data_IF_937412948421
#
_entry.id   IF_937412948421
#
_cell.length_a   1.000
_cell.length_b   1.000
_cell.length_c   1.000
_cell.angle_alpha   90.00
_cell.angle_beta   90.00
_cell.angle_gamma   90.00
#
_symmetry.space_group_name_H-M   'P 1'
#
loop_
_entity.id
_entity.type
_entity.pdbx_description
1 polymer ?
#
# COMPACT_ATOMS: atom_id res chain seq x y z
N UNK A 1 49.69 -1.25 32.26
CA UNK A 1 49.64 -0.52 33.21
C UNK A 1 50.65 0.53 33.90
N UNK A 2 50.88 2.16 33.69
CA UNK A 2 50.08 2.14 34.33
C UNK A 2 48.90 3.26 34.15
N UNK A 3 48.00 4.20 34.78
CA UNK A 3 47.00 4.86 34.47
C UNK A 3 47.83 6.15 34.84
N UNK A 4 46.63 7.44 33.87
CA UNK A 4 46.95 8.65 34.32
C UNK A 4 45.53 9.58 34.44
N UNK A 5 44.96 9.45 35.75
CA UNK A 5 43.37 10.40 35.58
C UNK A 5 43.69 11.46 35.32
N UNK A 6 42.73 11.77 34.20
CA UNK A 6 42.36 13.28 34.35
C UNK A 6 40.83 13.66 34.45
N UNK A 7 40.73 14.37 35.30
CA UNK A 7 40.20 15.14 36.26
C UNK A 7 39.13 16.04 34.95
N UNK A 8 37.48 15.73 34.52
CA UNK A 8 36.61 17.17 34.01
C UNK A 8 35.69 17.26 35.50
N UNK A 9 35.35 18.34 35.26
CA UNK A 9 34.82 18.80 36.10
C UNK A 9 33.80 19.42 35.17
N UNK A 10 32.32 19.30 35.83
CA UNK A 10 31.00 19.33 34.45
C UNK A 10 31.33 21.06 34.32
N UNK A 11 31.20 21.22 32.84
CA UNK A 11 30.68 22.02 32.44
C UNK A 11 29.10 22.38 32.40
N UNK A 12 28.42 23.70 33.16
CA UNK A 12 27.25 24.07 32.82
C UNK A 12 27.45 25.33 32.06
N UNK A 13 26.65 25.44 31.10
CA UNK A 13 26.14 26.61 30.50
C UNK A 13 25.29 26.27 29.95
N UNK A 14 24.15 27.54 30.18
CA UNK A 14 22.62 27.39 29.71
C UNK A 14 22.54 28.13 28.09
N UNK A 15 21.30 27.73 27.33
CA UNK A 15 20.49 28.46 26.52
C UNK A 15 19.30 27.47 25.77
N UNK A 16 18.50 27.94 27.38
CA UNK A 16 16.88 27.92 26.22
C UNK A 16 16.46 28.50 24.77
N UNK A 17 16.55 27.82 23.66
CA UNK A 17 15.60 27.96 22.09
C UNK A 17 14.84 26.89 21.79
N UNK A 18 14.02 25.94 22.76
CA UNK A 18 13.43 25.55 21.75
C UNK A 18 12.07 25.90 21.03
N UNK A 19 12.18 26.97 20.01
CA UNK A 19 10.78 27.51 19.54
C UNK A 19 9.95 26.52 19.11
N UNK A 20 8.57 27.28 19.49
CA UNK A 20 7.20 25.97 19.02
C UNK A 20 7.12 26.21 17.78
N UNK A 21 6.84 24.88 17.09
CA UNK A 21 6.94 24.44 15.74
C UNK A 21 5.61 25.46 14.77
N UNK A 22 5.52 26.20 14.27
CA UNK A 22 4.97 26.71 13.11
C UNK A 22 3.64 26.37 12.62
N UNK A 23 2.59 26.62 14.28
CA UNK A 23 1.14 26.02 14.10
C UNK A 23 0.38 27.08 13.01
N UNK A 24 0.78 28.25 12.24
CA UNK A 24 -0.18 28.82 11.49
C UNK A 24 -0.46 28.48 9.91
N UNK A 25 0.38 27.33 9.33
CA UNK A 25 0.12 27.14 8.04
C UNK A 25 -0.40 25.67 8.19
N UNK A 26 -0.01 25.16 8.93
CA UNK A 26 -1.32 24.22 8.94
C UNK A 26 -2.27 24.41 9.51
N UNK A 27 -2.81 25.13 10.47
CA UNK A 27 -3.87 25.97 10.41
C UNK A 27 -4.77 26.50 9.51
N UNK A 28 -3.95 27.37 7.94
CA UNK A 28 -4.55 27.75 7.36
C UNK A 28 -5.16 26.50 6.26
N UNK A 29 -4.55 25.88 5.88
CA UNK A 29 -4.80 24.77 4.99
C UNK A 29 -5.72 24.04 5.60
N UNK A 30 -6.22 23.79 6.70
CA UNK A 30 -7.42 23.01 7.38
C UNK A 30 -8.14 24.15 7.88
N UNK A 31 -8.39 24.94 7.97
CA UNK A 31 -9.51 26.48 7.74
C UNK A 31 -9.88 26.61 6.27
N UNK A 32 -9.07 26.47 5.65
CA UNK A 32 -9.47 26.91 4.07
C UNK A 32 -10.30 25.68 3.51
N UNK A 33 -9.59 24.45 3.80
CA UNK A 33 -10.80 22.85 3.59
C UNK A 33 -12.06 23.45 4.43
N UNK A 34 -12.25 24.05 5.13
CA UNK A 34 -13.75 23.85 6.38
C UNK A 34 -14.41 24.92 5.21
N UNK A 35 -14.16 26.41 4.40
CA UNK A 35 -14.62 27.21 4.50
C UNK A 35 -15.60 26.46 3.02
N UNK A 36 -15.45 25.65 2.56
CA UNK A 36 -16.67 25.35 1.40
C UNK A 36 -17.96 24.27 1.36
N UNK A 37 -18.06 24.29 3.06
CA UNK A 37 -19.69 23.45 3.35
C UNK A 37 -20.50 24.46 3.53
N UNK A 38 -21.28 24.77 2.84
CA UNK A 38 -22.67 25.73 3.16
C UNK A 38 -23.08 25.67 4.51
N UNK A 39 -23.07 27.06 4.99
CA UNK A 39 -24.15 27.12 6.49
C UNK A 39 -25.19 27.28 6.22
N UNK A 40 -26.62 26.01 7.13
CA UNK A 40 -27.56 26.13 7.02
C UNK A 40 -28.21 27.48 7.49
N UNK A 41 -29.14 28.52 6.75
CA UNK A 41 -30.16 29.33 7.02
C UNK A 41 -30.61 29.15 7.71
N UNK A 42 -31.77 29.91 9.07
CA UNK A 42 -32.49 29.71 10.06
C UNK A 42 -33.95 29.33 9.06
N UNK A 43 -34.80 28.60 9.51
CA UNK A 43 -36.24 28.62 9.49
C UNK A 43 -36.88 28.22 10.72
N UNK A 44 -37.34 29.19 11.38
CA UNK A 44 -37.97 29.68 12.41
C UNK A 44 -39.35 28.94 12.47
N UNK A 45 -40.20 28.83 13.85
CA UNK A 45 -41.26 28.40 13.54
C UNK A 45 -41.52 26.97 13.48
N UNK A 46 -41.67 26.13 14.48
CA UNK A 46 -43.27 25.99 15.36
C UNK A 46 -43.01 24.89 16.46
N UNK A 47 -44.03 25.75 17.41
CA UNK A 47 -44.09 24.50 19.09
C UNK A 47 -44.91 24.03 18.34
N UNK A 48 -44.91 22.58 18.49
CA UNK A 48 -45.88 21.48 19.74
C UNK A 48 -45.58 20.29 19.64
N UNK A 49 -46.29 19.48 20.69
CA UNK A 49 -46.28 18.32 20.97
C UNK A 49 -45.33 17.04 21.51
N UNK A 50 -44.84 17.44 22.39
CA UNK A 50 -43.93 16.51 23.49
C UNK A 50 -44.84 14.70 23.58
N UNK A 51 -44.85 13.93 23.02
CA UNK A 51 -45.14 12.89 23.17
C UNK A 51 -44.93 11.81 22.03
N UNK A 52 -43.99 11.27 21.61
CA UNK A 52 -43.81 10.32 20.32
C UNK A 52 -42.54 9.74 20.53
N UNK A 53 -42.19 8.27 20.53
CA UNK A 53 -41.59 7.63 20.23
C UNK A 53 -40.36 8.01 18.60
N UNK A 54 -38.80 7.48 18.97
CA UNK A 54 -38.08 7.98 18.07
C UNK A 54 -38.63 7.77 16.58
N UNK A 55 -38.62 7.98 15.62
CA UNK A 55 -38.40 8.03 14.42
C UNK A 55 -37.54 6.89 13.88
N UNK A 56 -37.78 5.19 14.20
CA UNK A 56 -36.39 4.96 13.52
C UNK A 56 -37.41 4.30 12.03
N UNK A 57 -35.77 5.04 10.89
CA UNK A 57 -36.11 4.93 9.59
C UNK A 57 -37.03 5.31 8.81
N UNK A 58 -36.72 7.29 9.04
CA UNK A 58 -37.73 7.71 7.80
C UNK A 58 -36.58 7.72 6.50
N UNK A 59 -37.42 6.76 5.77
CA UNK A 59 -36.27 6.79 4.57
C UNK A 59 -36.80 8.50 3.30
N UNK A 60 -35.43 8.78 4.16
CA UNK A 60 -35.36 10.01 3.15
C UNK A 60 -35.07 9.60 1.84
N UNK A 61 -35.89 9.66 0.51
CA UNK A 61 -35.62 9.29 -0.95
C UNK A 61 -34.98 10.30 -0.87
N UNK A 62 -34.03 11.10 -0.59
CA UNK A 62 -32.68 11.58 -1.31
C UNK A 62 -32.62 10.81 -2.27
N UNK A 63 -32.94 11.11 -3.75
CA UNK A 63 -32.39 10.72 -4.67
C UNK A 63 -30.56 10.87 -4.51
N UNK A 64 -30.07 9.97 -3.89
CA UNK A 64 -28.34 10.57 -4.12
C UNK A 64 -27.93 9.87 -5.64
N UNK A 65 -27.61 11.22 -6.46
CA UNK A 65 -27.30 10.88 -7.39
C UNK A 65 -25.92 9.65 -7.52
N UNK A 66 -26.54 8.61 -7.35
CA UNK A 66 -25.65 7.69 -6.78
C UNK A 66 -24.18 7.83 -8.36
N UNK A 67 -23.19 7.23 -7.40
CA UNK A 67 -21.76 7.26 -8.10
C UNK A 67 -22.16 6.35 -9.48
N UNK A 68 -22.05 6.19 -10.56
CA UNK A 68 -22.22 5.56 -11.59
C UNK A 68 -21.21 4.66 -11.85
N UNK A 69 -21.41 3.26 -11.50
CA UNK A 69 -20.51 2.49 -11.20
C UNK A 69 -19.36 2.47 -12.71
N UNK A 70 -18.29 2.90 -12.35
CA UNK A 70 -17.61 3.36 -13.22
C UNK A 70 -16.12 1.97 -13.87
N UNK A 71 -16.53 1.03 -12.88
CA UNK A 71 -15.98 -0.51 -13.01
C UNK A 71 -16.73 -1.16 -13.28
N UNK A 72 -16.71 -2.28 -14.25
CA UNK A 72 -17.20 -3.53 -14.76
C UNK A 72 -16.25 -4.70 -13.46
N UNK A 73 -17.35 -5.60 -13.53
CA UNK A 73 -16.93 -6.26 -12.63
C UNK A 73 -15.40 -7.09 -12.55
N UNK A 74 -14.98 -7.79 -14.07
CA UNK A 74 -13.87 -8.00 -14.08
C UNK A 74 -12.84 -6.77 -14.44
N UNK A 75 -13.43 -5.81 -14.41
CA UNK A 75 -11.94 -4.40 -13.82
C UNK A 75 -11.89 -4.43 -12.47
N UNK A 76 -12.81 -4.87 -11.75
CA UNK A 76 -12.81 -4.98 -10.57
C UNK A 76 -11.67 -5.73 -9.85
N UNK A 77 -12.13 -7.15 -10.37
CA UNK A 77 -10.38 -7.98 -10.29
C UNK A 77 -9.38 -7.66 -10.99
N UNK A 78 -9.20 -7.12 -12.04
CA UNK A 78 -7.92 -7.18 -12.73
C UNK A 78 -7.29 -5.96 -11.68
N UNK A 79 -8.10 -4.91 -11.03
CA UNK A 79 -7.12 -3.66 -10.79
C UNK A 79 -7.11 -4.17 -9.28
N UNK A 80 -7.61 -4.99 -8.21
CA UNK A 80 -7.57 -5.54 -7.64
C UNK A 80 -6.37 -6.72 -7.39
N UNK A 81 -6.37 -7.67 -8.56
CA UNK A 81 -5.05 -8.43 -8.83
C UNK A 81 -3.12 -7.59 -8.85
N UNK A 82 -3.52 -6.21 -9.70
CA UNK A 82 -2.64 -5.59 -9.94
C UNK A 82 -2.43 -4.89 -8.29
N UNK A 83 -3.40 -4.21 -7.50
CA UNK A 83 -3.25 -3.79 -6.26
C UNK A 83 -2.93 -4.28 -5.35
N UNK A 84 -2.85 -5.88 -5.65
CA UNK A 84 -2.18 -6.98 -4.30
C UNK A 84 -0.99 -7.82 -5.28
N UNK A 85 -1.03 -8.23 -6.06
CA UNK A 85 -0.14 -9.21 -6.78
C UNK A 85 0.54 -8.29 -8.14
N UNK A 86 1.04 -7.32 -7.49
CA UNK A 86 1.50 -6.73 -9.20
C UNK A 86 2.44 -6.99 -9.16
N UNK A 87 3.09 -8.68 -9.53
CA UNK A 87 4.18 -8.89 -9.70
C UNK A 87 4.83 -9.48 -8.68
N UNK A 88 5.11 -10.40 -8.40
CA UNK A 88 5.90 -11.18 -7.24
C UNK A 88 7.08 -10.58 -6.96
N UNK A 89 7.68 -9.44 -7.53
CA UNK A 89 8.76 -8.85 -7.33
C UNK A 89 9.35 -9.22 -6.16
N UNK A 90 11.04 -9.12 -5.76
CA UNK A 90 11.48 -9.68 -4.76
C UNK A 90 11.76 -10.98 -3.55
N UNK A 91 10.64 -11.83 -4.25
CA UNK A 91 10.50 -13.55 -3.79
C UNK A 91 11.75 -13.94 -4.12
N UNK A 92 12.46 -13.60 -4.57
CA UNK A 92 13.79 -14.05 -4.72
C UNK A 92 14.75 -13.70 -3.68
N UNK A 93 14.85 -12.85 -2.72
CA UNK A 93 15.14 -11.98 -1.30
C UNK A 93 14.37 -12.68 -0.47
N UNK A 94 13.26 -13.08 -0.29
CA UNK A 94 12.76 -13.86 0.63
C UNK A 94 13.08 -15.41 0.21
N UNK A 95 13.26 -16.06 -0.99
CA UNK A 95 14.50 -17.38 -0.99
C UNK A 95 15.41 -16.95 -0.66
N UNK A 96 16.44 -16.00 -0.95
CA UNK A 96 17.85 -15.90 -0.53
C UNK A 96 17.71 -15.93 0.75
N UNK A 97 16.87 -15.57 1.59
CA UNK A 97 16.61 -15.20 3.00
C UNK A 97 16.21 -16.32 4.28
N UNK A 98 15.30 -16.91 3.60
CA UNK A 98 14.59 -18.12 4.42
C UNK A 98 14.49 -19.44 3.26
N UNK A 99 15.12 -19.53 2.22
CA UNK A 99 14.90 -21.01 1.81
C UNK A 99 13.57 -20.94 0.80
N UNK A 100 13.54 -21.40 -0.32
CA UNK A 100 13.03 -21.56 -1.21
C UNK A 100 11.46 -22.25 -0.44
N UNK A 101 11.51 -23.55 0.47
CA UNK A 101 10.95 -24.55 1.17
C UNK A 101 9.99 -23.40 1.90
N UNK A 102 10.68 -22.43 2.85
CA UNK A 102 9.86 -21.59 3.69
C UNK A 102 8.94 -20.28 3.18
N UNK A 103 10.01 -20.10 1.55
CA UNK A 103 9.29 -19.05 1.18
C UNK A 103 7.31 -19.90 0.49
N UNK A 104 7.74 -20.79 -0.20
CA UNK A 104 6.60 -21.15 -0.72
C UNK A 104 5.69 -21.79 0.43
N UNK A 105 5.71 -22.04 1.54
CA UNK A 105 5.40 -22.23 2.85
C UNK A 105 4.35 -20.36 3.32
N UNK A 106 5.31 -19.57 3.00
CA UNK A 106 4.59 -18.26 3.56
C UNK A 106 4.02 -17.77 2.30
N UNK A 107 4.44 -18.03 1.19
CA UNK A 107 3.38 -17.58 0.18
C UNK A 107 2.08 -17.95 0.03
N UNK A 108 2.17 -19.66 0.59
CA UNK A 108 0.83 -20.20 0.28
C UNK A 108 -0.19 -20.11 1.91
N UNK A 109 0.43 -19.81 2.82
CA UNK A 109 -0.05 -19.52 4.32
C UNK A 109 -0.37 -17.82 4.93
N UNK A 110 0.48 -17.44 4.51
CA UNK A 110 0.23 -15.43 4.52
C UNK A 110 -1.04 -15.18 4.21
N UNK A 111 -1.09 -15.54 3.13
CA UNK A 111 -2.35 -15.06 2.36
C UNK A 111 -3.94 -15.41 3.44
N UNK A 112 -3.77 -16.23 3.97
CA UNK A 112 -5.40 -16.50 5.12
C UNK A 112 -5.13 -16.28 6.05
N UNK A 113 -3.77 -15.76 6.76
CA UNK A 113 -3.86 -15.40 8.10
C UNK A 113 -3.89 -13.91 7.82
N UNK A 114 -3.10 -13.52 6.80
CA UNK A 114 -2.85 -11.57 6.91
C UNK A 114 -3.60 -10.88 6.03
N UNK A 115 -3.72 -11.55 4.62
CA UNK A 115 -4.49 -10.66 3.46
C UNK A 115 -6.08 -11.14 3.76
N UNK A 116 -6.01 -12.48 4.02
CA UNK A 116 -7.88 -12.77 3.68
C UNK A 116 -8.94 -12.13 4.84
N UNK A 117 -8.14 -11.96 6.12
CA UNK A 117 -9.21 -11.42 7.19
C UNK A 117 -9.29 -9.30 7.02
N UNK A 118 -8.13 -9.27 5.92
CA UNK A 118 -7.91 -8.01 6.02
C UNK A 118 -8.99 -7.62 4.34
N UNK A 119 -9.24 -8.50 3.50
CA UNK A 119 -10.18 -8.23 2.34
C UNK A 119 -11.59 -8.28 2.97
N UNK A 120 -12.01 -9.50 3.72
CA UNK A 120 -12.96 -10.15 3.98
C UNK A 120 -13.32 -8.10 5.04
N UNK A 121 -12.76 -7.81 5.83
CA UNK A 121 -13.04 -6.40 6.71
C UNK A 121 -13.31 -5.24 5.47
N UNK A 122 -12.11 -5.19 4.47
CA UNK A 122 -12.54 -4.04 3.24
C UNK A 122 -14.20 -4.44 2.62
N UNK A 123 -14.28 -5.66 2.49
CA UNK A 123 -15.45 -6.24 1.68
C UNK A 123 -16.69 -5.47 2.77
N UNK A 124 -16.81 -5.83 4.21
CA UNK A 124 -18.29 -5.62 4.98
C UNK A 124 -18.14 -4.17 5.43
N UNK A 125 -16.98 -3.16 5.27
CA UNK A 125 -17.07 -1.90 5.18
C UNK A 125 -17.03 -1.54 4.09
N UNK A 126 -16.85 -1.58 3.23
CA UNK A 126 -17.05 -1.22 1.33
C UNK A 126 -18.37 -1.22 1.33
N UNK A 127 -19.33 -2.46 1.37
CA UNK A 127 -20.09 -2.50 1.29
C UNK A 127 -21.29 -1.81 2.06
N UNK A 128 -21.14 -2.08 3.67
CA UNK A 128 -21.86 -0.77 4.97
C UNK A 128 -22.20 0.84 4.61
N UNK A 129 -20.44 1.19 4.17
CA UNK A 129 -20.17 2.46 3.97
C UNK A 129 -19.78 3.05 2.60
N UNK A 130 -20.80 3.34 1.22
CA UNK A 130 -20.48 3.69 0.04
C UNK A 130 -20.31 4.65 -0.04
N UNK A 131 -19.00 5.26 0.40
CA UNK A 131 -18.35 6.44 -0.16
C UNK A 131 -16.72 6.15 -0.56
N UNK A 132 -16.60 7.30 -1.30
CA UNK A 132 -15.73 7.57 -2.59
C UNK A 132 -14.37 8.21 -1.12
N UNK A 133 -13.84 7.38 -0.48
CA UNK A 133 -12.71 7.53 0.31
C UNK A 133 -12.20 6.65 1.17
N UNK A 134 -12.77 5.35 1.13
CA UNK A 134 -12.04 3.55 1.32
C UNK A 134 -11.57 4.20 3.14
N UNK A 135 -10.26 3.83 3.05
CA UNK A 135 -10.14 3.49 4.75
C UNK A 135 -9.90 5.17 5.31
N UNK A 136 -9.91 6.11 5.03
CA UNK A 136 -9.94 7.28 6.00
C UNK A 136 -11.40 7.52 6.00
N UNK A 137 -12.51 7.15 5.66
CA UNK A 137 -13.89 7.70 5.57
C UNK A 137 -14.42 6.91 6.48
N UNK A 138 -13.55 5.47 6.50
CA UNK A 138 -14.28 4.41 7.53
C UNK A 138 -13.54 4.89 8.98
N UNK A 139 -12.19 5.18 8.85
CA UNK A 139 -11.68 5.94 10.13
C UNK A 139 -11.91 6.97 10.31
N UNK A 140 -12.81 8.19 10.16
CA UNK A 140 -13.42 9.43 10.64
C UNK A 140 -14.59 8.99 11.03
N UNK A 141 -15.36 7.87 10.60
CA UNK A 141 -16.53 7.32 11.47
C UNK A 141 -16.88 6.70 12.58
N UNK A 142 -15.62 5.98 12.68
CA UNK A 142 -15.18 5.09 13.54
C UNK A 142 -14.68 5.66 15.27
N UNK A 143 -13.56 6.57 14.75
CA UNK A 143 -12.90 7.23 15.44
C UNK A 143 -12.17 8.31 15.53
N UNK A 144 -12.90 9.76 14.48
CA UNK A 144 -13.40 10.71 14.68
C UNK A 144 -11.79 11.05 13.69
N UNK A 145 -11.67 12.67 13.34
CA UNK A 145 -11.45 13.35 11.95
C UNK A 145 -9.85 13.52 12.41
N UNK A 146 -9.44 13.05 14.20
CA UNK A 146 -7.69 13.20 14.12
C UNK A 146 -7.28 11.84 13.79
N UNK A 147 -7.83 11.20 14.10
CA UNK A 147 -7.26 9.26 13.61
C UNK A 147 -7.78 9.14 12.19
N UNK A 148 -8.37 9.94 10.95
CA UNK A 148 -8.71 9.63 10.20
C UNK A 148 -7.33 10.48 9.29
N UNK A 149 -7.24 11.68 10.21
CA UNK A 149 -5.62 12.33 9.29
C UNK A 149 -4.59 11.59 9.80
N UNK A 150 -4.29 11.34 10.46
CA UNK A 150 -3.05 10.37 10.81
C UNK A 150 -3.47 8.66 10.07
N UNK A 151 -4.69 8.16 9.34
CA UNK A 151 -4.09 7.56 8.79
C UNK A 151 -4.09 7.61 7.18
N UNK A 152 -4.70 9.15 6.98
CA UNK A 152 -4.73 9.52 5.31
C UNK A 152 -2.94 9.78 5.81
N UNK A 153 -2.34 10.10 6.61
CA UNK A 153 -1.10 10.67 6.38
C UNK A 153 0.39 9.42 6.42
N UNK A 154 -0.28 8.55 6.97
CA UNK A 154 0.38 6.86 6.94
C UNK A 154 0.23 6.58 5.20
N UNK A 155 -0.87 6.45 4.96
CA UNK A 155 -1.23 5.94 3.75
C UNK A 155 -1.01 6.45 2.80
N UNK A 156 -0.23 8.16 2.87
CA UNK A 156 0.13 8.86 1.78
C UNK A 156 1.60 8.68 1.51
N UNK A 157 2.10 8.24 3.07
CA UNK A 157 3.12 8.50 2.84
C UNK A 157 3.75 6.99 2.81
N UNK A 158 3.08 5.92 2.79
CA UNK A 158 2.95 4.40 2.22
C UNK A 158 2.97 4.33 0.42
N UNK A 159 1.81 4.99 0.27
CA UNK A 159 1.90 4.97 -1.11
C UNK A 159 3.40 5.99 -1.78
N UNK A 160 3.46 6.50 -1.33
CA UNK A 160 4.98 7.70 -1.58
C UNK A 160 5.82 6.79 -1.68
N UNK A 161 6.23 5.73 -1.03
CA UNK A 161 7.48 4.85 -0.49
C UNK A 161 7.06 3.84 -1.88
N UNK A 162 6.24 3.13 -1.93
CA UNK A 162 5.74 2.20 -3.37
C UNK A 162 6.27 2.47 -4.50
N UNK A 163 5.20 3.63 -4.49
CA UNK A 163 5.69 4.19 -5.91
C UNK A 163 7.38 4.24 -6.58
N UNK A 164 8.07 5.12 -5.44
CA UNK A 164 9.25 5.05 -5.48
C UNK A 164 10.16 4.15 -6.08
N UNK A 165 9.75 2.84 -5.56
CA UNK A 165 10.01 1.36 -5.27
C UNK A 165 10.21 0.52 -6.58
N UNK A 166 9.02 0.94 -7.26
CA UNK A 166 8.86 0.16 -8.41
C UNK A 166 9.60 0.68 -9.86
N UNK A 167 9.81 2.14 -10.20
CA UNK A 167 11.12 2.66 -10.85
C UNK A 167 12.59 1.45 -10.47
N UNK A 168 13.09 2.23 -9.35
CA UNK A 168 14.28 0.91 -8.72
C UNK A 168 13.97 -0.41 -9.11
N UNK A 169 13.17 -1.23 -9.02
CA UNK A 169 13.12 -2.40 -8.67
C UNK A 169 13.34 -2.52 -10.59
N UNK A 170 12.43 -2.17 -11.26
CA UNK A 170 12.61 -2.28 -12.93
C UNK A 170 13.76 -2.02 -13.50
N UNK A 171 14.69 -0.72 -12.99
CA UNK A 171 16.20 -0.77 -13.19
C UNK A 171 16.83 -2.22 -12.70
N UNK A 172 16.81 -2.52 -11.48
CA UNK A 172 17.68 -3.75 -11.17
C UNK A 172 17.07 -5.09 -12.05
N UNK A 173 16.29 -5.56 -12.46
CA UNK A 173 16.13 -5.82 -12.80
C UNK A 173 16.59 -6.14 -14.46
N UNK A 174 16.92 -4.82 -15.05
CA UNK A 174 17.32 -4.65 -16.62
C UNK A 174 18.50 -5.04 -16.72
N UNK A 175 19.43 -5.09 -15.28
CA UNK A 175 20.95 -5.44 -15.11
C UNK A 175 21.31 -7.14 -15.59
N UNK A 176 20.31 -7.73 -15.47
CA UNK A 176 19.97 -9.18 -16.32
C UNK A 176 20.05 -9.25 -17.58
N UNK A 177 19.92 -8.20 -18.41
CA UNK A 177 19.87 -8.47 -19.78
C UNK A 177 21.14 -7.56 -20.30
N UNK A 178 22.23 -8.28 -20.80
CA UNK A 178 23.69 -7.83 -21.15
C UNK A 178 24.21 -6.47 -21.96
N UNK A 179 22.51 -6.42 -22.81
CA UNK A 179 22.57 -4.99 -24.00
C UNK A 179 21.53 -3.80 -23.05
N UNK A 180 20.69 -4.41 -21.71
CA UNK A 180 20.40 -3.15 -21.36
C UNK A 180 21.54 -2.76 -19.74
N UNK A 181 22.78 -3.13 -19.62
CA UNK A 181 23.03 -2.90 -18.88
C UNK A 181 23.66 -1.41 -18.62
N UNK A 182 23.16 -0.95 -17.35
CA UNK A 182 22.93 0.66 -17.10
C UNK A 182 24.21 1.26 -16.49
N UNK A 183 25.06 2.19 -16.40
CA UNK A 183 25.50 2.68 -15.63
C UNK A 183 25.52 3.24 -14.39
N UNK A 184 25.92 3.72 -13.40
CA UNK A 184 25.56 4.16 -11.88
C UNK A 184 24.50 5.28 -12.03
N UNK A 185 25.22 6.35 -13.19
CA UNK A 185 24.03 7.61 -13.21
C UNK A 185 23.48 7.39 -14.31
N UNK A 186 22.67 6.56 -14.67
CA UNK A 186 21.79 6.32 -16.23
C UNK A 186 20.97 5.74 -15.33
N UNK A 187 20.71 4.59 -14.42
CA UNK A 187 19.56 4.32 -13.29
C UNK A 187 18.83 5.17 -13.33
N UNK A 188 19.60 6.12 -12.25
CA UNK A 188 18.59 7.53 -12.19
C UNK A 188 17.56 8.06 -13.37
N UNK A 189 17.93 8.10 -14.80
CA UNK A 189 17.49 8.89 -15.83
C UNK A 189 16.36 7.71 -16.27
N UNK A 190 16.64 6.18 -16.32
CA UNK A 190 15.89 5.44 -16.47
C UNK A 190 14.63 5.23 -15.49
N UNK A 191 14.72 5.14 -14.47
CA UNK A 191 13.48 5.50 -13.84
C UNK A 191 13.15 6.97 -13.46
N UNK A 192 13.51 7.71 -13.89
CA UNK A 192 12.60 8.95 -14.19
C UNK A 192 11.69 9.18 -15.41
N UNK A 193 12.43 8.74 -16.42
CA UNK A 193 11.71 8.16 -17.38
C UNK A 193 10.58 7.49 -17.45
N UNK A 194 10.82 6.07 -16.77
CA UNK A 194 9.88 5.15 -16.26
C UNK A 194 8.42 5.86 -15.85
N UNK A 195 8.96 6.66 -14.45
CA UNK A 195 7.85 7.77 -13.83
C UNK A 195 7.50 9.00 -15.13
N UNK A 196 8.00 9.33 -15.61
CA UNK A 196 7.10 10.37 -16.59
C UNK A 196 6.27 9.64 -17.53
N UNK A 197 7.08 8.35 -17.74
CA UNK A 197 5.92 7.77 -18.84
C UNK A 197 4.53 7.42 -18.25
N UNK A 198 4.44 6.85 -16.31
CA UNK A 198 3.02 6.43 -15.95
C UNK A 198 2.46 7.68 -15.70
N UNK A 199 3.20 8.77 -15.30
CA UNK A 199 2.69 10.46 -15.33
C UNK A 199 1.78 10.32 -16.55
N UNK A 200 2.44 10.72 -17.94
CA UNK A 200 1.74 10.85 -19.26
C UNK A 200 0.64 9.96 -19.34
N UNK A 201 0.71 8.62 -18.75
CA UNK A 201 -0.50 8.16 -19.25
C UNK A 201 -1.64 8.12 -18.31
N UNK A 202 -1.19 8.29 -17.19
CA UNK A 202 -2.14 8.77 -16.32
C UNK A 202 -3.17 9.99 -16.90
N UNK A 203 -2.05 10.58 -17.23
CA UNK A 203 -3.07 12.24 -17.79
C UNK A 203 -3.37 12.37 -19.04
N UNK A 204 -3.40 11.07 -19.86
CA UNK A 204 -4.10 10.92 -20.79
C UNK A 204 -5.56 10.34 -20.54
N UNK A 205 -5.52 9.94 -19.48
CA UNK A 205 -7.15 9.40 -19.11
C UNK A 205 -7.24 7.98 -18.59
N UNK A 206 -8.34 7.52 -17.59
CA UNK A 206 -8.47 6.52 -17.33
C UNK A 206 -8.67 5.41 -17.97
N UNK A 207 -9.51 5.86 -19.83
CA UNK A 207 -9.28 4.34 -20.33
C UNK A 207 -8.52 4.19 -20.98
N UNK A 208 -7.47 4.97 -21.33
CA UNK A 208 -6.46 4.38 -22.01
C UNK A 208 -5.36 3.75 -20.78
N UNK A 209 -5.27 4.18 -19.54
CA UNK A 209 -4.70 3.65 -18.71
C UNK A 209 -5.05 2.11 -17.75
N UNK A 210 -6.76 1.77 -18.44
CA UNK A 210 -7.18 0.71 -18.32
C UNK A 210 -6.78 -0.45 -19.30
N UNK A 211 -6.78 0.40 -21.10
CA UNK A 211 -6.64 -0.83 -21.54
C UNK A 211 -5.17 -1.16 -22.00
N UNK A 212 -4.24 -0.31 -21.56
CA UNK A 212 -3.13 -0.34 -21.52
C UNK A 212 -2.63 -1.69 -20.37
N UNK A 213 -3.09 -1.52 -18.97
CA UNK A 213 -3.06 -2.34 -18.42
C UNK A 213 -3.47 -3.40 -18.45
N UNK A 214 -4.69 -3.92 -18.96
CA UNK A 214 -4.74 -5.61 -19.78
C UNK A 214 -3.50 -6.02 -20.36
N UNK A 215 -3.12 -5.11 -21.48
CA UNK A 215 -1.95 -5.50 -22.50
C UNK A 215 -0.77 -5.87 -21.44
N UNK A 216 -0.09 -5.07 -20.88
CA UNK A 216 0.67 -5.06 -19.56
C UNK A 216 0.59 -6.71 -18.56
N UNK A 217 -1.09 -6.75 -18.27
CA UNK A 217 -1.51 -8.18 -17.54
C UNK A 217 -0.54 -9.27 -18.05
N UNK A 218 -1.13 -9.01 -19.37
CA UNK A 218 -0.67 -10.56 -20.56
C UNK A 218 1.30 -10.56 -20.64
N UNK A 219 1.18 -9.81 -20.47
CA UNK A 219 3.14 -9.40 -20.74
C UNK A 219 3.73 -9.77 -19.37
N UNK A 220 3.19 -9.35 -18.52
CA UNK A 220 3.80 -9.69 -16.51
C UNK A 220 3.50 -11.23 -16.99
N UNK A 221 2.32 -12.29 -16.92
CA UNK A 221 1.78 -12.88 -16.66
C UNK A 221 3.11 -14.23 -17.38
N UNK A 222 2.78 -13.71 -19.14
CA UNK A 222 3.10 -14.51 -19.78
C UNK A 222 4.80 -15.45 -19.64
N UNK A 223 5.66 -14.67 -18.98
CA UNK A 223 7.16 -14.84 -18.88
C UNK A 223 6.39 -16.17 -17.52
N UNK A 224 5.97 -15.94 -16.47
CA UNK A 224 5.84 -16.88 -15.18
C UNK A 224 5.45 -18.42 -15.98
N UNK A 225 3.99 -17.82 -16.84
CA UNK A 225 3.62 -19.20 -17.38
C UNK A 225 4.48 -20.34 -18.17
N UNK A 226 5.36 -19.51 -19.37
CA UNK A 226 6.36 -19.93 -19.81
C UNK A 226 7.29 -20.75 -18.67
N UNK A 227 8.00 -19.79 -17.77
CA UNK A 227 8.95 -20.42 -16.77
C UNK A 227 8.08 -22.02 -16.14
N UNK A 228 6.95 -22.00 -16.22
CA UNK A 228 6.07 -23.17 -15.36
C UNK A 228 6.01 -23.99 -16.31
N UNK A 229 5.81 -23.76 -17.64
CA UNK A 229 5.89 -25.17 -18.46
C UNK A 229 7.17 -25.12 -18.98
N UNK A 230 8.21 -24.73 -19.14
CA UNK A 230 9.36 -25.16 -19.23
C UNK A 230 10.33 -25.62 -18.08
N UNK A 231 9.83 -25.31 -16.54
CA UNK A 231 10.24 -25.76 -15.23
C UNK A 231 9.90 -26.89 -14.90
N UNK A 232 8.59 -27.40 -15.44
CA UNK A 232 7.48 -28.85 -15.11
C UNK A 232 8.39 -30.29 -15.26
N UNK A 233 9.65 -30.02 -17.35
CA UNK A 233 9.79 -31.59 -16.94
C UNK A 233 11.30 -31.41 -16.54
N UNK A 234 11.35 -30.44 -15.57
CA UNK A 234 12.47 -29.98 -15.14
C UNK A 234 13.01 -30.19 -13.40
N UNK A 235 11.83 -30.50 -13.30
CA UNK A 235 11.93 -30.39 -11.54
C UNK A 235 12.51 -31.34 -11.17
N UNK A 236 13.50 -31.15 -10.59
CA UNK A 236 13.72 -32.18 -9.19
C UNK A 236 13.30 -32.57 -8.51
N UNK A 237 13.25 -33.91 -8.05
CA UNK A 237 12.67 -34.89 -6.70
C UNK A 237 12.38 -34.06 -5.52
N UNK A 238 11.16 -33.39 -4.97
CA UNK A 238 10.51 -33.16 -4.27
C UNK A 238 11.15 -32.46 -2.94
N UNK A 239 11.66 -33.36 -2.74
CA UNK A 239 13.45 -33.46 -1.38
C UNK A 239 14.24 -32.50 -1.31
N UNK A 240 14.70 -31.98 -3.01
CA UNK A 240 15.29 -30.89 -3.24
C UNK A 240 14.90 -29.51 -3.09
N UNK A 241 13.88 -29.39 -3.33
CA UNK A 241 13.05 -28.10 -2.89
C UNK A 241 12.06 -27.38 -1.36
N UNK A 242 11.78 -28.95 -0.58
CA UNK A 242 11.20 -29.30 0.70
C UNK A 242 12.51 -29.12 1.77
N UNK A 243 13.87 -29.61 1.36
CA UNK A 243 14.83 -30.41 2.37
C UNK A 243 15.17 -29.11 3.16
N UNK A 244 14.98 -27.67 2.83
CA UNK A 244 15.41 -26.77 3.58
C UNK A 244 14.75 -25.87 4.83
N UNK A 245 13.89 -26.96 5.18
CA UNK A 245 12.87 -26.40 6.70
C UNK A 245 13.93 -26.26 7.98
N UNK A 246 14.76 -27.38 7.80
CA UNK A 246 15.84 -27.84 8.93
C UNK A 246 17.73 -26.87 8.13
N UNK A 247 17.83 -25.77 8.77
CA UNK A 247 18.73 -25.52 8.33
C UNK A 247 20.04 -26.28 8.68
N UNK A 248 20.51 -26.72 7.57
CA UNK A 248 22.19 -28.12 7.68
C UNK A 248 22.88 -27.04 8.43
N UNK A 249 23.76 -27.94 9.23
CA UNK A 249 24.60 -27.65 10.57
C UNK A 249 25.87 -26.66 9.16
N UNK A 250 25.52 -25.48 9.52
CA UNK A 250 26.60 -24.38 8.92
C UNK A 250 25.93 -23.44 7.72
N UNK A 251 24.77 -23.80 7.52
CA UNK A 251 24.15 -22.64 6.96
C UNK A 251 23.94 -21.54 7.61
N UNK A 252 24.05 -19.93 7.38
CA UNK A 252 23.45 -18.91 7.60
C UNK A 252 22.20 -18.65 8.53
N UNK A 253 22.00 -17.83 9.45
CA UNK A 253 20.52 -18.25 9.90
C UNK A 253 19.40 -17.73 9.38
N UNK A 254 18.46 -17.77 9.31
CA UNK A 254 17.53 -17.44 8.62
C UNK A 254 17.11 -15.52 8.57
N UNK A 255 17.64 -14.63 8.20
CA UNK A 255 17.16 -13.32 7.96
C UNK A 255 15.48 -13.17 8.16
N UNK A 256 14.75 -13.23 9.35
CA UNK A 256 13.37 -13.40 9.19
C UNK A 256 13.00 -11.73 8.68
N UNK A 257 13.35 -10.80 9.06
CA UNK A 257 13.31 -9.71 8.77
C UNK A 257 12.73 -9.34 7.79
N UNK A 258 14.23 -9.94 6.78
CA UNK A 258 14.04 -9.39 5.57
C UNK A 258 12.88 -10.06 4.64
N UNK A 259 12.78 -11.74 5.10
CA UNK A 259 11.63 -12.86 5.00
C UNK A 259 10.51 -12.47 4.82
N UNK A 260 9.97 -11.84 6.39
CA UNK A 260 8.77 -11.65 6.46
C UNK A 260 8.01 -10.31 5.88
N UNK A 261 9.22 -8.95 5.52
CA UNK A 261 9.15 -7.98 5.33
C UNK A 261 8.38 -8.11 4.00
N UNK A 262 9.21 -8.88 3.28
CA UNK A 262 8.88 -9.19 1.81
C UNK A 262 7.22 -10.07 1.15
N UNK A 263 7.60 -10.65 2.05
CA UNK A 263 6.34 -11.73 2.25
C UNK A 263 5.32 -10.40 2.25
N UNK A 264 4.88 -9.88 3.47
CA UNK A 264 3.96 -8.96 4.04
C UNK A 264 3.53 -7.79 3.23
N UNK A 265 4.37 -7.64 1.96
CA UNK A 265 4.94 -6.61 1.15
C UNK A 265 3.90 -7.18 -0.08
N UNK A 266 4.92 -8.26 -0.49
CA UNK A 266 3.61 -9.10 -1.51
C UNK A 266 2.13 -9.75 -1.33
N UNK A 267 1.37 -9.64 -0.16
CA UNK A 267 0.13 -10.17 0.55
C UNK A 267 -0.42 -9.17 0.71
N UNK A 268 0.35 -7.23 0.62
CA UNK A 268 -0.43 -6.38 0.97
C UNK A 268 -1.72 -5.60 0.18
N UNK A 269 -2.51 -4.77 0.45
CA UNK A 269 -3.00 -3.89 -1.19
C UNK A 269 -4.59 -4.01 -0.61
N UNK A 270 -4.98 -5.06 -0.38
CA UNK A 270 -6.48 -5.21 -0.33
C UNK A 270 -7.28 -4.28 0.80
N UNK A 271 -6.64 -3.44 1.07
CA UNK A 271 -7.59 -2.49 2.17
C UNK A 271 -7.71 -1.01 1.10
N UNK A 272 -6.55 -0.73 -0.21
CA UNK A 272 -6.80 0.07 -1.41
C UNK A 272 -8.10 0.14 -1.82
N UNK A 273 -8.55 -1.23 -1.99
CA UNK A 273 -9.53 -1.91 -3.01
C UNK A 273 -10.97 -0.85 -2.67
N UNK A 274 -11.18 -0.80 -1.25
CA UNK A 274 -12.36 0.72 -0.44
C UNK A 274 -12.37 1.86 -0.88
N UNK A 275 -11.29 2.31 -1.77
CA UNK A 275 -10.88 3.43 -2.32
C UNK A 275 -11.58 3.41 -3.72
N UNK A 276 -11.38 2.68 -4.74
CA UNK A 276 -11.59 2.69 -5.87
C UNK A 276 -13.45 2.70 -6.25
#
# INVERSE_FOLDING_TARGET
APARQQDAAPLRMPVQLFGKPTSSLFKRCATQMFRSSPSPSDHEGDNEDATRSPPLLRTNNRTSNGLKPTLSWPQLVGVTFFAVCGGDYGLEDSVGAGGAALTLLGVLVLPWLWSLPIALMTAELGSAIPEAGGCVVWVHRAFGPFLAQQNAVWNLVSNTFDNALYPVMFVDYLVWFPALRVANGMRYLISLGMLATVTALNLLGVDVVASASNIFALLVISPFVALVIAGLPKLPAAEAWLGGIEPATGDPPIRWGAFLSVLLWNTSGYDSVGAL
#
